data_IF_561665014494
#
_entry.id   IF_561665014494
#
_cell.length_a   1.000
_cell.length_b   1.000
_cell.length_c   1.000
_cell.angle_alpha   90.00
_cell.angle_beta   90.00
_cell.angle_gamma   90.00
#
_symmetry.space_group_name_H-M   'P 1'
#
loop_
_entity.id
_entity.type
_entity.pdbx_description
1 polymer ?
#
# COMPACT_ATOMS: atom_id res chain seq x y z
N UNK A 1 30.88 -35.81 -13.65
CA UNK A 1 30.53 -34.13 -13.67
C UNK A 1 29.52 -33.82 -13.78
N UNK A 2 28.84 -33.24 -12.23
CA UNK A 2 28.09 -32.80 -12.51
C UNK A 2 27.78 -30.70 -12.29
N UNK A 3 26.80 -30.06 -13.13
CA UNK A 3 27.40 -28.73 -12.91
C UNK A 3 26.56 -28.01 -11.92
N UNK A 4 27.78 -27.68 -10.78
CA UNK A 4 27.46 -26.40 -10.13
C UNK A 4 26.23 -25.46 -10.34
N UNK A 5 24.83 -25.59 -10.15
CA UNK A 5 24.16 -23.92 -9.81
C UNK A 5 24.68 -23.08 -8.66
N UNK A 6 24.90 -22.41 -9.54
CA UNK A 6 25.32 -20.38 -8.17
C UNK A 6 23.83 -19.99 -8.20
N UNK A 7 23.07 -20.49 -7.22
CA UNK A 7 22.34 -19.71 -6.50
C UNK A 7 23.47 -19.02 -5.60
N UNK A 8 23.27 -17.65 -6.00
CA UNK A 8 24.64 -16.55 -5.34
C UNK A 8 23.20 -16.10 -4.43
N UNK A 9 23.62 -16.30 -3.30
CA UNK A 9 22.92 -15.84 -1.80
C UNK A 9 23.49 -13.97 -2.21
N UNK A 10 22.40 -13.17 -2.61
CA UNK A 10 22.31 -11.84 -1.84
C UNK A 10 23.26 -11.14 -1.71
N UNK A 11 24.22 -10.22 -2.87
CA UNK A 11 25.09 -9.32 -2.95
C UNK A 11 24.76 -8.48 -1.98
N UNK A 12 24.90 -7.87 -0.50
CA UNK A 12 24.58 -6.86 0.13
C UNK A 12 25.17 -5.45 -0.48
N UNK A 13 24.24 -5.07 -1.10
CA UNK A 13 24.48 -3.50 -1.93
C UNK A 13 25.42 -2.60 -1.29
N UNK A 14 26.64 -2.48 -1.39
CA UNK A 14 27.23 -1.56 -0.51
C UNK A 14 26.37 -0.15 -0.18
N UNK A 15 26.51 0.18 0.83
CA UNK A 15 25.66 0.79 1.46
C UNK A 15 26.42 2.38 1.00
N UNK A 16 25.20 2.77 0.25
CA UNK A 16 25.54 4.60 -0.57
C UNK A 16 25.59 5.50 0.68
N UNK A 17 26.78 6.02 0.37
CA UNK A 17 27.46 7.01 1.24
C UNK A 17 26.68 8.27 1.09
N UNK A 18 26.33 9.11 2.03
CA UNK A 18 26.09 10.43 1.17
C UNK A 18 24.74 11.26 1.68
N UNK A 19 24.25 12.00 0.51
CA UNK A 19 22.83 13.09 0.43
C UNK A 19 21.61 12.17 -0.07
N UNK A 20 22.17 11.20 -0.67
CA UNK A 20 21.22 10.47 -1.22
C UNK A 20 20.98 8.95 -0.89
N UNK A 21 22.36 8.73 0.07
CA UNK A 21 21.78 7.25 0.67
C UNK A 21 20.65 7.14 1.23
N UNK A 22 19.78 7.97 1.77
CA UNK A 22 18.40 7.63 2.47
C UNK A 22 17.28 7.91 1.92
N UNK A 23 17.42 8.17 0.41
CA UNK A 23 16.13 8.33 -0.34
C UNK A 23 15.10 9.72 0.28
N UNK A 24 14.45 10.09 -0.79
CA UNK A 24 13.13 11.18 -0.46
C UNK A 24 12.03 10.17 0.07
N UNK A 25 10.74 10.57 0.90
CA UNK A 25 9.88 10.34 1.44
C UNK A 25 9.29 9.86 0.06
N UNK A 26 8.13 9.23 -0.09
CA UNK A 26 7.35 8.94 -0.83
C UNK A 26 6.03 9.80 -0.80
N UNK A 27 5.84 10.69 -1.85
CA UNK A 27 4.57 11.10 -2.61
C UNK A 27 3.49 11.32 -1.30
N UNK A 28 2.52 12.21 -0.70
CA UNK A 28 1.30 12.18 0.22
C UNK A 28 1.52 10.28 1.13
N UNK A 29 2.96 10.06 1.46
CA UNK A 29 3.04 9.52 2.39
C UNK A 29 2.22 10.19 4.12
N UNK A 30 1.50 8.68 4.29
CA UNK A 30 0.71 9.14 5.47
C UNK A 30 0.70 7.94 6.56
N UNK A 31 0.79 7.84 7.87
CA UNK A 31 0.76 7.06 8.26
C UNK A 31 -1.02 6.53 9.16
N UNK A 32 -1.04 5.06 8.65
CA UNK A 32 -2.46 4.71 9.00
C UNK A 32 -2.90 3.93 9.89
N UNK A 33 -1.79 3.28 10.26
CA UNK A 33 -1.47 2.63 11.70
C UNK A 33 -0.13 3.26 12.26
N UNK A 34 0.30 3.49 12.99
CA UNK A 34 1.30 4.08 13.22
C UNK A 34 2.61 3.11 13.23
N UNK A 35 3.65 3.12 12.79
CA UNK A 35 4.94 2.33 12.72
C UNK A 35 4.48 0.60 12.11
N UNK A 36 3.12 0.48 11.45
CA UNK A 36 3.08 -0.78 11.04
C UNK A 36 2.41 -0.61 9.36
N UNK A 37 1.55 0.32 9.35
CA UNK A 37 0.73 0.40 8.09
C UNK A 37 0.75 1.71 7.73
N UNK A 38 1.26 2.29 6.10
CA UNK A 38 1.44 3.64 6.00
C UNK A 38 0.48 3.39 4.36
N UNK A 39 0.54 4.32 4.11
CA UNK A 39 -0.02 4.70 2.76
C UNK A 39 0.19 5.62 2.07
N UNK A 40 0.96 5.65 0.64
CA UNK A 40 1.16 6.58 -0.12
C UNK A 40 0.40 6.93 -2.15
N UNK A 41 1.02 8.09 -2.30
CA UNK A 41 1.03 7.85 -3.86
C UNK A 41 1.68 6.83 -4.66
N UNK A 42 1.59 6.24 -6.24
CA UNK A 42 2.69 4.92 -6.55
C UNK A 42 3.80 6.03 -6.31
N UNK A 43 4.86 4.87 -6.11
CA UNK A 43 5.98 5.48 -6.26
C UNK A 43 6.95 5.99 -7.46
N UNK A 44 7.11 6.92 -7.39
CA UNK A 44 7.90 7.93 -8.88
C UNK A 44 7.02 8.59 -9.33
N UNK A 45 5.72 8.26 -9.02
CA UNK A 45 4.07 9.09 -9.52
C UNK A 45 3.57 8.48 -10.94
N UNK A 46 2.41 9.11 -11.22
CA UNK A 46 2.14 8.50 -11.82
C UNK A 46 1.80 9.59 -13.52
N UNK A 47 1.15 8.77 -14.52
CA UNK A 47 1.09 9.74 -15.58
C UNK A 47 2.40 10.38 -16.02
N UNK A 48 2.01 11.93 -16.70
CA UNK A 48 3.25 12.51 -17.10
C UNK A 48 4.25 12.77 -15.80
N UNK A 49 3.97 12.98 -14.74
CA UNK A 49 4.30 13.42 -13.30
C UNK A 49 5.53 11.89 -12.71
N UNK A 50 5.49 10.34 -13.64
CA UNK A 50 6.34 9.93 -13.36
C UNK A 50 7.45 9.69 -13.74
N UNK A 51 8.54 9.67 -12.70
CA UNK A 51 10.10 9.94 -12.71
C UNK A 51 10.97 8.76 -12.28
N UNK A 52 11.62 8.25 -13.62
CA UNK A 52 12.68 6.83 -12.63
C UNK A 52 13.34 7.30 -11.34
N UNK A 53 14.19 8.53 -11.64
CA UNK A 53 14.99 8.36 -10.36
C UNK A 53 14.01 8.73 -9.42
N UNK A 54 12.97 9.62 -9.18
CA UNK A 54 12.20 9.77 -8.00
C UNK A 54 11.77 8.22 -7.45
N UNK A 55 11.38 7.49 -8.17
CA UNK A 55 11.00 5.98 -7.61
C UNK A 55 12.02 5.53 -7.31
N UNK A 56 13.34 5.31 -7.57
CA UNK A 56 14.03 5.14 -6.92
C UNK A 56 14.72 5.59 -5.77
N UNK A 57 14.41 6.48 -5.51
CA UNK A 57 14.86 7.71 -4.42
C UNK A 57 13.33 7.32 -3.07
N UNK A 58 12.33 7.24 -3.41
CA UNK A 58 11.51 6.77 -2.96
C UNK A 58 11.48 5.50 -2.05
N UNK A 59 12.36 4.70 -3.28
CA UNK A 59 12.06 3.17 -2.90
C UNK A 59 13.31 2.62 -1.85
N UNK A 60 14.46 3.49 -1.93
CA UNK A 60 15.51 4.07 -0.79
C UNK A 60 15.02 4.57 0.25
N UNK A 61 14.13 5.02 -0.07
CA UNK A 61 13.52 5.69 1.66
C UNK A 61 12.82 4.69 2.40
N UNK A 62 11.70 4.14 1.62
CA UNK A 62 11.04 2.53 2.36
C UNK A 62 11.73 1.84 2.98
N UNK A 63 12.82 1.48 2.37
CA UNK A 63 14.02 0.15 2.89
C UNK A 63 14.60 0.91 4.05
N UNK A 64 15.28 2.05 3.91
CA UNK A 64 16.02 2.75 5.33
C UNK A 64 14.89 2.78 6.14
N UNK A 65 13.81 2.85 6.04
CA UNK A 65 12.94 3.21 7.18
C UNK A 65 12.17 1.82 7.55
N UNK A 66 12.79 0.72 6.59
CA UNK A 66 12.19 -0.68 7.56
C UNK A 66 10.71 -1.07 7.16
N UNK A 67 10.55 -0.62 6.14
CA UNK A 67 9.22 -1.09 5.50
C UNK A 67 9.34 -2.91 5.05
N UNK A 68 8.89 -3.74 5.17
CA UNK A 68 8.90 -5.27 4.79
C UNK A 68 8.07 -5.27 3.50
N UNK A 69 7.14 -4.87 3.27
CA UNK A 69 6.12 -5.51 2.64
C UNK A 69 5.80 -3.69 1.72
N UNK A 70 5.41 -3.78 0.33
CA UNK A 70 4.92 -3.12 -0.61
C UNK A 70 3.33 -3.84 -1.00
N UNK A 71 2.57 -3.21 -1.02
CA UNK A 71 1.07 -3.24 -1.14
C UNK A 71 1.02 -2.74 -2.73
N UNK A 72 0.68 -3.45 -3.63
CA UNK A 72 0.33 -2.48 -4.70
C UNK A 72 -1.18 -3.04 -5.07
N UNK A 73 -1.80 -1.95 -4.78
CA UNK A 73 -3.39 -1.95 -5.20
C UNK A 73 -4.02 -1.84 -7.10
N UNK A 74 -2.90 -1.47 -7.54
CA UNK A 74 -3.02 -1.15 -9.00
C UNK A 74 -3.02 -2.82 -9.99
N UNK A 75 -4.45 -2.72 -10.87
CA UNK A 75 -4.26 -3.72 -11.71
C UNK A 75 -3.53 -4.17 -12.63
N UNK A 76 -2.29 -3.49 -13.17
CA UNK A 76 -1.61 -3.50 -14.06
C UNK A 76 0.01 -3.56 -13.25
N UNK A 77 0.86 -4.26 -13.77
CA UNK A 77 2.28 -4.54 -12.99
C UNK A 77 3.00 -3.50 -13.12
N UNK A 78 2.73 -2.35 -13.23
CA UNK A 78 3.62 -0.91 -13.35
C UNK A 78 4.48 -0.97 -11.63
N UNK A 79 5.58 -0.51 -11.91
CA UNK A 79 6.80 -0.87 -11.00
C UNK A 79 7.22 -1.99 -10.27
N UNK A 80 6.68 -2.86 -10.57
CA UNK A 80 6.70 -4.53 -9.62
C UNK A 80 8.11 -4.76 -10.19
N UNK A 81 8.86 -4.79 -11.48
CA UNK A 81 9.97 -4.86 -11.52
C UNK A 81 11.09 -4.38 -10.83
N UNK A 82 10.81 -2.94 -10.47
CA UNK A 82 11.31 -1.56 -9.76
C UNK A 82 11.69 -2.44 -8.30
N UNK A 83 10.57 -2.81 -7.85
CA UNK A 83 11.20 -3.40 -6.51
C UNK A 83 11.48 -4.56 -6.36
N UNK A 84 11.52 -5.27 -7.46
CA UNK A 84 12.38 -6.71 -7.76
C UNK A 84 13.66 -6.23 -7.52
N UNK A 85 14.06 -5.25 -8.39
CA UNK A 85 15.81 -4.85 -8.44
C UNK A 85 15.81 -4.12 -7.51
N UNK A 86 14.95 -3.68 -6.64
CA UNK A 86 15.38 -3.04 -5.03
C UNK A 86 15.62 -4.56 -4.11
N UNK A 87 14.96 -5.04 -4.53
CA UNK A 87 14.98 -6.68 -3.45
C UNK A 87 13.92 -6.02 -2.05
N UNK A 88 13.00 -5.33 -2.53
CA UNK A 88 11.97 -5.13 -1.95
C UNK A 88 10.69 -5.82 -2.05
N UNK A 89 10.78 -7.08 -0.76
CA UNK A 89 9.04 -7.72 -0.98
C UNK A 89 8.18 -6.79 -1.29
N UNK A 90 7.10 -7.64 -2.11
CA UNK A 90 6.29 -6.59 -2.49
C UNK A 90 4.83 -7.46 -3.23
N UNK A 91 3.91 -7.63 -2.90
CA UNK A 91 2.64 -8.04 -3.16
C UNK A 91 1.87 -6.97 -4.50
N UNK A 92 1.09 -8.00 -5.23
CA UNK A 92 -0.50 -7.28 -5.94
C UNK A 92 -1.75 -7.90 -5.67
N UNK A 93 -2.55 -7.16 -5.44
CA UNK A 93 -4.09 -6.94 -5.16
C UNK A 93 -4.55 -6.05 -6.06
N UNK A 94 -5.43 -6.10 -6.54
CA UNK A 94 -5.72 -4.88 -7.57
C UNK A 94 -7.44 -4.89 -6.34
N UNK A 95 -7.64 -3.43 -6.58
CA UNK A 95 -8.75 -2.94 -5.79
C UNK A 95 -9.67 -2.82 -7.14
N UNK A 96 -9.51 -2.62 -8.38
CA UNK A 96 -10.31 -2.13 -9.26
C UNK A 96 -9.93 -3.27 -10.12
N UNK A 97 -9.91 -4.45 -10.27
CA UNK A 97 -10.00 -5.34 -11.29
C UNK A 97 -10.41 -5.75 -12.31
N UNK A 98 -10.21 -5.63 -13.55
CA UNK A 98 -11.43 -5.26 -14.54
C UNK A 98 -12.52 -6.58 -14.51
N UNK A 99 -13.32 -5.83 -14.78
CA UNK A 99 -14.68 -7.54 -14.63
C UNK A 99 -15.02 -7.57 -13.47
N UNK A 100 -14.17 -7.22 -12.02
CA UNK A 100 -14.22 -8.01 -11.03
C UNK A 100 -15.36 -7.29 -10.40
N UNK A 101 -16.03 -7.57 -9.15
CA UNK A 101 -16.94 -7.29 -8.14
C UNK A 101 -15.87 -6.30 -7.02
N UNK A 102 -16.39 -5.29 -6.85
CA UNK A 102 -15.88 -4.25 -5.75
C UNK A 102 -16.12 -5.09 -4.21
N UNK A 103 -17.21 -5.30 -3.95
CA UNK A 103 -17.32 -6.23 -2.39
C UNK A 103 -16.11 -7.92 -2.16
N UNK A 104 -16.19 -8.05 -3.66
CA UNK A 104 -14.99 -9.07 -3.31
C UNK A 104 -13.38 -8.36 -3.37
N UNK A 105 -13.16 -7.33 -4.23
CA UNK A 105 -11.97 -7.11 -4.59
C UNK A 105 -11.87 -6.30 -2.95
N UNK A 106 -12.29 -5.83 -2.19
CA UNK A 106 -12.28 -4.98 -0.86
C UNK A 106 -12.11 -6.03 -0.09
N UNK A 107 -12.64 -7.10 -0.12
CA UNK A 107 -12.83 -8.01 1.35
C UNK A 107 -10.78 -9.18 0.76
N UNK A 108 -10.35 -8.90 -0.58
CA UNK A 108 -9.31 -9.70 -0.92
C UNK A 108 -8.22 -8.92 -0.46
N UNK A 109 -7.99 -7.84 -0.65
CA UNK A 109 -7.60 -6.22 -0.25
C UNK A 109 -7.45 -6.14 1.23
N UNK A 110 -8.41 -6.40 1.87
CA UNK A 110 -8.40 -6.52 3.70
C UNK A 110 -7.60 -7.68 3.96
N UNK A 111 -8.27 -8.80 3.47
CA UNK A 111 -8.13 -10.17 4.23
C UNK A 111 -6.03 -10.04 4.17
N UNK A 112 -5.89 -9.50 2.77
CA UNK A 112 -4.58 -10.10 2.29
C UNK A 112 -3.35 -9.11 3.49
N UNK A 113 -4.00 -7.20 3.73
CA UNK A 113 -3.58 -6.52 4.75
C UNK A 113 -3.56 -7.09 6.26
N UNK A 114 -4.90 -7.41 6.37
CA UNK A 114 -5.00 -8.13 7.71
C UNK A 114 -4.26 -9.77 7.84
N UNK A 115 -3.97 -10.51 6.96
CA UNK A 115 -2.94 -11.26 7.01
C UNK A 115 -1.66 -11.02 7.33
N UNK A 116 -0.78 -9.71 6.56
CA UNK A 116 0.31 -9.44 6.92
C UNK A 116 0.78 -8.53 7.85
N UNK A 117 -0.87 -8.09 8.76
CA UNK A 117 -0.18 -7.27 9.92
C UNK A 117 -0.57 -8.45 11.05
N UNK A 118 -0.92 -10.05 11.13
CA UNK A 118 -0.72 -10.80 11.94
C UNK A 118 0.74 -10.90 12.86
N UNK A 119 1.69 -10.38 11.59
CA UNK A 119 2.82 -10.85 11.94
C UNK A 119 2.86 -9.30 12.67
N UNK A 120 3.90 -9.10 13.89
CA UNK A 120 4.16 -8.08 14.77
C UNK A 120 5.19 -7.10 13.92
N UNK A 121 6.10 -7.95 13.31
CA UNK A 121 7.46 -7.23 12.66
C UNK A 121 7.14 -6.82 11.48
N UNK A 122 5.82 -7.12 10.72
CA UNK A 122 5.45 -6.68 9.30
C UNK A 122 5.37 -4.73 9.70
N UNK A 123 5.85 -3.80 8.34
CA UNK A 123 5.44 -2.63 8.55
C UNK A 123 5.55 -2.90 7.08
N UNK A 124 4.13 -2.37 6.53
CA UNK A 124 3.58 -2.36 5.14
C UNK A 124 3.29 -0.80 4.60
N UNK A 125 3.44 -0.77 3.24
CA UNK A 125 3.14 0.36 2.56
C UNK A 125 2.35 -0.01 1.46
N UNK A 126 1.21 0.59 1.49
CA UNK A 126 0.09 0.37 0.85
C UNK A 126 -0.15 1.65 -0.63
N UNK A 127 -0.64 1.48 -2.00
CA UNK A 127 -0.39 2.86 -2.58
C UNK A 127 -1.18 2.24 -3.59
N UNK A 128 -1.86 3.30 -4.32
CA UNK A 128 -2.80 3.05 -5.86
C UNK A 128 -2.26 4.00 -6.39
N UNK A 129 -2.64 4.39 -7.81
CA UNK A 129 -2.17 5.40 -8.33
C UNK A 129 -1.82 7.06 -8.29
N UNK A 130 -2.94 7.31 -7.37
CA UNK A 130 -2.58 8.68 -6.44
C UNK A 130 -3.08 8.16 -5.46
N UNK A 131 -3.33 9.49 -4.62
CA UNK A 131 -3.72 9.55 -3.44
C UNK A 131 -5.09 10.13 -3.47
N UNK A 132 -6.13 9.38 -3.71
CA UNK A 132 -7.38 9.93 -3.98
C UNK A 132 -8.38 9.52 -3.51
N UNK A 133 -9.76 9.74 -3.64
CA UNK A 133 -10.79 9.16 -2.35
C UNK A 133 -11.07 7.82 -2.76
N UNK A 134 -10.50 6.89 -4.07
CA UNK A 134 -10.50 5.76 -3.61
C UNK A 134 -9.60 4.70 -2.78
N UNK A 135 -8.16 5.31 -2.67
CA UNK A 135 -7.30 4.99 -1.85
C UNK A 135 -8.27 5.33 -0.57
N UNK A 136 -8.28 6.58 -0.36
CA UNK A 136 -9.08 6.93 1.23
C UNK A 136 -10.40 6.41 1.75
N UNK A 137 -10.72 6.06 0.63
CA UNK A 137 -12.37 4.98 1.04
C UNK A 137 -11.90 3.51 1.49
N UNK A 138 -11.15 3.19 0.56
CA UNK A 138 -10.30 1.28 0.96
C UNK A 138 -10.20 1.72 2.79
N UNK A 139 -8.89 2.79 2.56
CA UNK A 139 -8.21 2.65 3.92
C UNK A 139 -9.19 3.07 5.31
N UNK A 140 -10.42 3.71 4.62
CA UNK A 140 -11.32 3.93 5.43
C UNK A 140 -12.30 2.35 6.13
N UNK A 141 -12.60 2.23 4.97
CA UNK A 141 -12.87 0.68 5.19
C UNK A 141 -12.13 -0.65 5.73
N UNK A 142 -10.94 -0.38 5.44
CA UNK A 142 -9.98 -1.61 6.40
C UNK A 142 -10.36 -1.01 7.81
N UNK A 143 -10.17 0.06 8.02
CA UNK A 143 -10.22 0.69 9.80
C UNK A 143 -11.74 -0.14 10.43
N UNK A 144 -12.70 0.20 9.46
CA UNK A 144 -13.71 -0.87 9.80
C UNK A 144 -13.81 -2.83 9.70
N UNK A 145 -13.38 -3.11 9.07
CA UNK A 145 -13.12 -4.19 8.68
C UNK A 145 -12.23 -4.75 9.71
N UNK A 146 -10.98 -3.84 10.27
CA UNK A 146 -10.21 -4.57 11.11
C UNK A 146 -10.58 -4.48 12.75
N UNK A 147 -11.55 -3.77 12.48
CA UNK A 147 -12.70 -3.50 13.73
C UNK A 147 -12.15 -2.30 14.22
N UNK A 148 -10.93 -1.11 13.99
CA UNK A 148 -9.81 -0.56 14.85
C UNK A 148 -11.02 0.89 14.60
N UNK A 149 -12.05 0.83 14.49
CA UNK A 149 -13.59 2.05 14.31
C UNK A 149 -14.92 1.13 14.24
N UNK A 150 -15.48 2.21 15.25
CA UNK A 150 -17.26 1.48 15.46
C UNK A 150 -17.95 1.33 13.83
N UNK A 151 -17.96 2.63 13.48
CA UNK A 151 -19.11 2.80 12.34
C UNK A 151 -18.13 4.17 11.28
N UNK A 152 -18.79 4.19 10.09
CA UNK A 152 -18.29 4.53 8.86
C UNK A 152 -17.65 6.24 8.96
N UNK A 153 -18.74 7.12 9.64
CA UNK A 153 -18.57 8.32 9.63
C UNK A 153 -17.17 8.41 10.87
N UNK A 154 -16.71 7.94 11.38
CA UNK A 154 -15.73 7.90 12.36
C UNK A 154 -14.22 7.40 11.48
N UNK A 155 -14.81 6.50 10.70
CA UNK A 155 -13.85 6.07 9.87
C UNK A 155 -13.56 7.10 8.69
N UNK A 156 -14.24 7.61 8.36
CA UNK A 156 -14.04 8.49 7.13
C UNK A 156 -13.12 9.11 7.83
N UNK A 157 -13.77 10.41 8.96
CA UNK A 157 -13.55 11.33 9.48
C UNK A 157 -11.47 11.28 10.26
N UNK A 158 -11.32 10.09 10.62
CA UNK A 158 -9.96 9.31 10.91
C UNK A 158 -9.49 9.63 9.63
N UNK A 159 -9.60 9.18 8.72
CA UNK A 159 -8.82 9.06 7.31
C UNK A 159 -8.69 10.30 6.76
N UNK A 160 -9.92 11.64 6.60
CA UNK A 160 -10.03 12.89 6.03
C UNK A 160 -9.05 13.81 7.00
N UNK A 161 -8.63 13.05 8.54
CA UNK A 161 -7.93 13.94 9.65
C UNK A 161 -6.22 13.54 9.20
N UNK A 162 -6.21 12.21 8.74
CA UNK A 162 -5.06 11.92 8.81
C UNK A 162 -4.23 12.32 7.33
N UNK A 163 -5.21 12.42 6.55
CA UNK A 163 -4.50 13.45 4.97
C UNK A 163 -4.92 14.54 5.18
N UNK A 164 -5.44 15.45 5.55
CA UNK A 164 -5.92 16.51 5.58
C UNK A 164 -6.89 16.78 4.08
N UNK A 165 -7.40 15.53 4.04
CA UNK A 165 -8.06 15.75 2.88
C UNK A 165 -10.24 15.72 2.82
N UNK A 166 -11.22 15.92 2.71
CA UNK A 166 -12.30 15.77 2.58
C UNK A 166 -12.74 14.54 1.88
N UNK A 167 -13.36 13.63 1.92
CA UNK A 167 -13.56 12.22 1.32
C UNK A 167 -14.60 12.61 0.38
N UNK A 168 -14.69 12.47 -1.04
CA UNK A 168 -15.85 12.36 -2.15
C UNK A 168 -16.53 11.09 -2.41
N UNK A 169 -17.17 11.11 -3.21
CA UNK A 169 -18.49 10.33 -3.39
C UNK A 169 -17.64 8.93 -3.36
N UNK A 170 -16.83 8.80 -4.66
CA UNK A 170 -15.67 7.47 -4.65
C UNK A 170 -15.54 6.81 -3.23
N UNK A 171 -14.87 7.76 -2.48
CA UNK A 171 -14.00 7.13 -1.68
C UNK A 171 -15.41 6.32 -0.73
N UNK A 172 -16.33 7.36 -0.64
CA UNK A 172 -17.73 6.72 0.65
C UNK A 172 -18.50 5.86 0.14
N UNK A 173 -18.16 5.39 -1.36
CA UNK A 173 -19.07 4.35 -1.86
C UNK A 173 -18.22 3.11 -1.20
N UNK A 174 -17.08 3.36 -1.44
CA UNK A 174 -16.08 2.17 -0.97
C UNK A 174 -16.21 1.40 1.10
N UNK A 175 -16.43 2.93 1.66
CA UNK A 175 -16.84 2.89 2.94
C UNK A 175 -18.33 2.18 2.98
N UNK A 176 -19.30 2.58 2.11
CA UNK A 176 -20.82 2.04 2.18
C UNK A 176 -20.51 0.29 1.72
N UNK A 177 -19.85 -0.19 0.79
CA UNK A 177 -19.85 -1.15 0.46
C UNK A 177 -19.17 -1.93 1.68
N UNK A 178 -18.03 -1.71 2.09
CA UNK A 178 -17.66 -2.82 3.54
C UNK A 178 -18.84 -2.59 4.36
N UNK A 179 -19.19 -1.55 4.86
CA UNK A 179 -20.70 -1.60 5.73
C UNK A 179 -21.75 -2.66 5.61
N UNK A 180 -21.92 -2.52 4.19
CA UNK A 180 -22.98 -3.75 4.11
C UNK A 180 -22.44 -5.39 4.01
N UNK A 181 -21.50 -5.50 3.79
CA UNK A 181 -20.49 -6.84 4.21
C UNK A 181 -20.55 -7.28 5.09
N UNK A 182 -20.32 -6.09 6.30
CA UNK A 182 -20.00 -6.18 7.60
C UNK A 182 -21.28 -6.80 8.36
N UNK A 183 -22.45 -6.53 8.17
CA UNK A 183 -23.82 -6.90 8.31
C UNK A 183 -24.29 -8.07 7.90
N UNK A 184 -23.67 -8.28 6.30
CA UNK A 184 -23.99 -9.84 5.63
C UNK A 184 -23.76 -10.76 6.84
N UNK A 185 -22.41 -10.97 7.20
CA UNK A 185 -21.33 -11.18 8.23
C UNK A 185 -21.81 -11.71 9.81
N UNK A 186 -22.71 -10.94 9.95
CA UNK A 186 -23.30 -10.55 11.45
C UNK A 186 -24.56 -11.45 11.79
N UNK A 187 -25.09 -11.21 10.48
CA UNK A 187 -26.95 -12.16 10.49
C UNK A 187 -26.52 -13.47 9.85
#
# INVERSE_FOLDING_TARGET
MSPTNPLNPLNPMKPMKGKWARGIEPRMFCWVIKDRMAACERPGGYARNHRKVRRLEELIWLREHGFTMIVSLLDSPHNLHAYEEMSLPHMQVPLDPAGGDLSTSLRNVYGTIADLLDDPEQKIIVHLEEFGDRLCGMLAGYLLYARLVETGPIAISVIERLTSKQMGPPGRELVSVTLDEKLRRNS
#
